data_IF_131631042543
#
_entry.id   IF_131631042543
#
_cell.length_a   1.000
_cell.length_b   1.000
_cell.length_c   1.000
_cell.angle_alpha   90.00
_cell.angle_beta   90.00
_cell.angle_gamma   90.00
#
_symmetry.space_group_name_H-M   'P 1'
#
loop_
_entity.id
_entity.type
_entity.pdbx_description
1 polymer ?
#
# COMPACT_ATOMS: atom_id res chain seq x y z
N UNK A 1 22.77 17.30 -23.47
CA UNK A 1 22.07 17.36 -21.77
C UNK A 1 22.09 15.87 -20.89
N UNK A 2 22.77 15.38 -20.50
CA UNK A 2 23.18 14.35 -19.55
C UNK A 2 22.14 14.10 -18.78
N UNK A 3 21.04 13.11 -18.62
CA UNK A 3 19.76 12.57 -18.00
C UNK A 3 20.40 12.29 -16.51
N UNK A 4 20.24 12.94 -15.13
CA UNK A 4 20.98 12.37 -13.99
C UNK A 4 20.63 11.00 -13.43
N UNK A 5 21.82 10.52 -13.17
CA UNK A 5 21.69 8.83 -12.99
C UNK A 5 21.12 9.12 -11.44
N UNK A 6 19.47 8.25 -11.82
CA UNK A 6 18.86 7.69 -11.04
C UNK A 6 19.65 7.26 -9.52
N UNK A 7 19.27 8.33 -8.51
CA UNK A 7 19.70 8.10 -7.37
C UNK A 7 19.52 6.19 -6.59
N UNK A 8 20.51 5.98 -6.13
CA UNK A 8 20.53 4.70 -5.90
C UNK A 8 20.61 4.26 -4.58
N UNK A 9 19.79 3.60 -3.89
CA UNK A 9 19.90 3.16 -1.82
C UNK A 9 21.27 2.75 -2.07
N UNK A 10 21.72 2.63 -0.68
CA UNK A 10 22.75 1.75 -0.67
C UNK A 10 22.64 0.59 0.03
N UNK A 11 23.45 -0.61 -0.60
CA UNK A 11 23.13 -1.52 -0.42
C UNK A 11 22.27 -2.53 -1.48
N UNK A 12 22.20 -1.63 -2.26
CA UNK A 12 21.75 -2.51 -3.96
C UNK A 12 22.80 -2.77 -5.23
N UNK A 13 23.72 -4.38 -4.78
CA UNK A 13 24.35 -4.41 -6.55
C UNK A 13 23.40 -4.86 -7.42
N UNK A 14 23.94 -4.72 -8.42
CA UNK A 14 23.07 -4.42 -9.68
C UNK A 14 23.68 -6.04 -10.07
N UNK A 15 23.25 -7.10 -9.67
CA UNK A 15 23.33 -8.88 -10.11
C UNK A 15 22.51 -8.84 -11.46
N UNK A 16 23.25 -9.03 -13.02
CA UNK A 16 22.76 -8.81 -14.26
C UNK A 16 21.69 -9.76 -14.57
N UNK A 17 21.70 -10.52 -13.57
CA UNK A 17 20.36 -11.65 -13.51
C UNK A 17 19.03 -11.66 -12.24
N UNK A 18 19.32 -10.31 -12.10
CA UNK A 18 18.44 -10.27 -11.29
C UNK A 18 16.54 -9.73 -11.68
N UNK A 19 15.93 -10.62 -11.82
CA UNK A 19 14.27 -10.06 -12.46
C UNK A 19 13.70 -9.31 -10.89
N UNK A 20 12.81 -8.39 -11.21
CA UNK A 20 12.54 -7.77 -10.24
C UNK A 20 10.63 -7.68 -10.04
N UNK A 21 9.97 -8.37 -9.50
CA UNK A 21 8.67 -7.95 -9.74
C UNK A 21 8.02 -7.36 -8.42
N UNK A 22 7.51 -6.31 -9.16
CA UNK A 22 6.65 -5.15 -8.26
C UNK A 22 5.40 -6.05 -8.05
N UNK A 23 4.59 -5.90 -6.78
CA UNK A 23 3.04 -6.47 -7.07
C UNK A 23 2.53 -5.48 -6.17
N UNK A 24 1.68 -4.88 -6.54
CA UNK A 24 0.69 -4.46 -5.78
C UNK A 24 -0.65 -4.71 -6.05
N UNK A 25 -1.54 -4.38 -4.63
CA UNK A 25 -2.79 -4.73 -4.75
C UNK A 25 -3.55 -3.88 -4.76
N UNK A 26 -4.69 -3.42 -5.46
CA UNK A 26 -5.72 -2.69 -5.38
C UNK A 26 -6.69 -2.56 -4.76
N UNK A 27 -6.10 -1.59 -3.79
CA UNK A 27 -7.36 -1.35 -2.41
C UNK A 27 -7.11 -2.37 -1.74
N UNK A 28 -6.00 -3.05 -1.18
CA UNK A 28 -6.34 -4.04 -0.16
C UNK A 28 -7.29 -4.37 0.66
N UNK A 29 -6.85 -3.02 1.74
CA UNK A 29 -7.63 -3.32 2.69
C UNK A 29 -9.80 -3.20 2.10
N UNK A 30 -9.66 -2.31 1.66
CA UNK A 30 -11.38 -1.84 1.09
C UNK A 30 -11.46 -2.97 0.55
N UNK A 31 -10.28 -3.69 -0.60
CA UNK A 31 -10.92 -4.68 -1.25
C UNK A 31 -10.93 -6.16 -0.32
N UNK A 32 -10.76 -6.53 0.37
CA UNK A 32 -10.54 -7.54 1.37
C UNK A 32 -11.63 -7.29 2.39
N UNK A 33 -12.27 -6.00 2.25
CA UNK A 33 -13.50 -5.65 3.55
C UNK A 33 -14.66 -6.08 2.58
N UNK A 34 -14.64 -5.74 1.63
CA UNK A 34 -16.21 -5.84 0.23
C UNK A 34 -16.60 -7.78 0.22
N UNK A 35 -15.27 -8.47 0.34
CA UNK A 35 -15.00 -9.63 0.32
C UNK A 35 -15.70 -10.42 1.22
N UNK A 36 -15.20 -9.99 2.92
CA UNK A 36 -16.13 -10.22 3.81
C UNK A 36 -17.68 -9.42 3.87
N UNK A 37 -17.97 -8.24 3.87
CA UNK A 37 -19.34 -7.45 3.62
C UNK A 37 -19.68 -7.84 2.11
N UNK A 38 -20.40 -8.10 1.69
CA UNK A 38 -20.70 -8.50 0.05
C UNK A 38 -21.86 -6.44 -0.13
N UNK A 39 -22.49 -6.62 0.94
CA UNK A 39 -23.14 -5.36 0.91
C UNK A 39 -22.51 -4.06 0.30
N UNK A 40 -21.22 -3.79 0.69
CA UNK A 40 -20.20 -2.86 0.47
C UNK A 40 -19.42 -2.51 -0.85
N UNK A 41 -20.21 -3.42 -2.04
CA UNK A 41 -19.62 -3.49 -3.54
C UNK A 41 -20.86 -2.50 -4.36
N UNK A 42 -19.95 -1.67 -4.92
CA UNK A 42 -20.90 -0.29 -5.14
C UNK A 42 -20.89 0.27 -4.69
N UNK A 43 -20.45 0.42 -3.18
CA UNK A 43 -20.55 1.42 -2.43
C UNK A 43 -19.18 1.97 -2.37
N UNK A 44 -18.77 3.89 -2.16
CA UNK A 44 -17.53 4.66 -2.00
C UNK A 44 -17.05 3.84 -0.32
N UNK A 45 -15.84 3.04 -0.07
CA UNK A 45 -14.99 2.57 0.85
C UNK A 45 -14.28 3.28 1.34
N UNK A 46 -13.79 3.56 2.93
CA UNK A 46 -12.93 3.73 2.97
C UNK A 46 -12.27 2.65 4.45
N UNK A 47 -10.97 1.77 4.66
CA UNK A 47 -10.60 1.52 5.89
C UNK A 47 -9.70 2.50 6.74
N UNK A 48 -10.15 2.54 8.07
CA UNK A 48 -9.13 3.13 8.86
C UNK A 48 -9.52 3.14 9.89
N UNK A 49 -9.16 3.63 11.13
CA UNK A 49 -9.30 3.70 12.65
C UNK A 49 -9.72 4.77 13.31
N UNK A 50 -10.56 4.53 14.15
CA UNK A 50 -11.47 5.68 14.65
C UNK A 50 -10.27 6.38 15.85
N UNK A 51 -9.59 8.01 15.50
CA UNK A 51 -9.38 8.81 16.31
C UNK A 51 -9.85 9.03 17.66
N UNK A 52 -10.94 8.13 17.73
CA UNK A 52 -11.64 8.65 19.07
C UNK A 52 -11.68 7.93 20.17
N UNK A 53 -11.44 6.24 19.72
CA UNK A 53 -11.04 5.24 21.46
C UNK A 53 -9.39 5.73 21.61
N UNK A 54 -9.08 6.77 21.57
CA UNK A 54 -7.74 6.91 22.93
C UNK A 54 -8.77 7.27 23.86
N UNK A 55 -8.74 6.32 24.79
CA UNK A 55 -9.41 6.02 25.85
C UNK A 55 -8.60 7.24 27.10
N UNK A 56 -9.65 8.52 26.91
CA UNK A 56 -10.00 9.37 28.01
C UNK A 56 -10.13 9.03 29.24
N UNK A 57 -9.45 8.45 30.12
CA UNK A 57 -9.42 8.31 31.46
C UNK A 57 -9.50 9.36 32.07
N UNK A 58 -10.81 10.68 32.17
CA UNK A 58 -11.04 11.67 32.18
C UNK A 58 -13.15 11.02 33.03
#
# INVERSE_FOLDING_TARGET
MGMPERARLPGVDRRPEQIVCHVDMDCFYAACERLREPELRGEPVVVGMNAEETSANR
#
